data_IF_915788565710
#
_entry.id   IF_915788565710
#
_cell.length_a   1.000
_cell.length_b   1.000
_cell.length_c   1.000
_cell.angle_alpha   90.00
_cell.angle_beta   90.00
_cell.angle_gamma   90.00
#
_symmetry.space_group_name_H-M   'P 1'
#
loop_
_entity.id
_entity.type
_entity.pdbx_description
1 polymer ?
#
# COMPACT_ATOMS: atom_id res chain seq x y z
N UNK A 1 41.45 -46.41 -26.57
CA UNK A 1 41.16 -46.51 -27.86
C UNK A 1 40.18 -45.46 -28.28
N UNK A 2 39.83 -44.57 -29.15
CA UNK A 2 39.46 -43.57 -29.66
C UNK A 2 37.74 -43.57 -30.02
N UNK A 3 37.48 -42.70 -30.26
CA UNK A 3 36.18 -41.87 -30.96
C UNK A 3 34.98 -40.95 -30.27
N UNK A 4 35.26 -39.89 -30.49
CA UNK A 4 34.94 -38.85 -31.38
C UNK A 4 33.51 -38.10 -31.89
N UNK A 5 33.73 -37.04 -31.04
CA UNK A 5 32.57 -36.19 -31.87
C UNK A 5 31.16 -35.93 -31.84
N UNK A 6 30.35 -35.23 -31.52
CA UNK A 6 29.29 -34.66 -32.46
C UNK A 6 29.35 -33.23 -31.71
N UNK A 7 29.55 -32.04 -33.31
CA UNK A 7 29.32 -30.74 -32.63
C UNK A 7 28.08 -30.07 -33.13
N UNK A 8 27.75 -29.01 -33.12
CA UNK A 8 27.07 -28.11 -33.89
C UNK A 8 25.79 -27.45 -33.34
N UNK A 9 25.28 -26.35 -33.16
CA UNK A 9 24.31 -25.82 -33.20
C UNK A 9 24.09 -23.93 -32.67
N UNK A 10 24.43 -23.48 -33.59
CA UNK A 10 24.56 -22.03 -33.63
C UNK A 10 23.42 -22.06 -34.58
N UNK A 11 22.00 -20.76 -34.47
CA UNK A 11 21.75 -20.21 -34.80
C UNK A 11 21.23 -19.14 -34.72
N UNK A 12 21.30 -17.87 -35.29
CA UNK A 12 21.62 -16.50 -35.61
C UNK A 12 19.83 -16.08 -35.62
N UNK A 13 19.08 -15.11 -35.02
CA UNK A 13 18.10 -14.34 -35.58
C UNK A 13 18.32 -13.33 -35.21
N UNK A 14 18.25 -12.52 -36.80
CA UNK A 14 18.26 -11.18 -37.10
C UNK A 14 17.35 -10.08 -36.05
N UNK A 15 17.89 -8.77 -35.74
CA UNK A 15 16.77 -7.36 -35.85
C UNK A 15 17.95 -6.88 -37.11
N UNK A 16 16.15 -6.41 -38.20
CA UNK A 16 16.00 -5.11 -37.71
C UNK A 16 14.50 -4.21 -37.69
N UNK A 17 14.60 -2.95 -37.68
CA UNK A 17 14.70 -1.65 -37.73
C UNK A 17 13.47 -0.69 -36.69
N UNK A 18 14.01 0.38 -36.49
CA UNK A 18 12.87 1.17 -36.36
C UNK A 18 12.83 2.12 -37.26
N UNK A 19 11.43 2.10 -37.99
CA UNK A 19 11.08 3.69 -38.71
C UNK A 19 9.30 3.54 -37.95
N UNK A 20 8.99 5.03 -38.28
CA UNK A 20 9.46 6.46 -39.04
C UNK A 20 8.46 7.63 -37.81
N UNK A 21 9.36 8.95 -38.09
CA UNK A 21 8.84 9.96 -37.38
C UNK A 21 7.87 10.54 -38.28
N UNK A 22 6.70 11.02 -37.40
CA UNK A 22 5.60 12.11 -37.92
C UNK A 22 5.39 12.97 -36.92
N UNK A 23 5.66 14.70 -37.27
CA UNK A 23 5.07 15.07 -35.90
C UNK A 23 3.43 15.74 -36.29
N UNK A 24 3.27 17.03 -35.52
CA UNK A 24 2.18 16.80 -34.73
C UNK A 24 1.23 18.08 -35.85
N UNK A 25 -0.20 17.95 -35.54
CA UNK A 25 -1.09 19.38 -35.74
C UNK A 25 -1.65 20.01 -34.41
N UNK A 26 -1.26 21.37 -34.61
CA UNK A 26 -1.34 22.41 -33.35
C UNK A 26 -2.84 22.98 -33.40
N UNK A 27 -3.56 23.58 -32.75
CA UNK A 27 -4.75 23.58 -32.28
C UNK A 27 -5.60 24.37 -32.89
N UNK A 28 -7.01 23.96 -32.56
CA UNK A 28 -8.12 24.82 -33.53
C UNK A 28 -9.03 25.87 -31.60
N UNK A 29 -8.64 26.77 -31.91
CA UNK A 29 -8.93 27.74 -31.26
C UNK A 29 -10.77 28.25 -31.89
N UNK A 30 -11.77 28.15 -31.12
CA UNK A 30 -13.07 28.67 -31.05
C UNK A 30 -13.93 28.81 -30.39
N UNK A 31 -14.48 29.66 -29.32
CA UNK A 31 -14.82 31.14 -29.61
C UNK A 31 -16.32 31.18 -29.08
N UNK A 32 -16.76 31.69 -28.01
CA UNK A 32 -17.98 31.99 -27.15
C UNK A 32 -19.15 31.84 -27.65
N UNK A 33 -19.91 31.45 -26.82
CA UNK A 33 -21.53 31.93 -26.93
C UNK A 33 -22.43 31.95 -25.63
N UNK A 34 -23.08 32.80 -24.54
CA UNK A 34 -23.65 32.48 -24.02
C UNK A 34 -24.80 32.92 -24.66
N UNK A 35 -25.86 32.97 -24.24
CA UNK A 35 -27.20 34.06 -23.72
C UNK A 35 -27.40 33.58 -22.63
N UNK A 36 -28.20 34.92 -22.11
CA UNK A 36 -29.59 34.81 -20.73
C UNK A 36 -30.58 34.47 -20.70
N UNK A 37 -31.33 34.22 -19.37
CA UNK A 37 -32.69 34.40 -18.79
C UNK A 37 -33.77 33.59 -19.73
N UNK A 38 -34.28 32.88 -18.49
CA UNK A 38 -35.98 33.69 -17.56
C UNK A 38 -36.42 32.75 -16.82
N UNK A 39 -36.68 32.96 -15.55
CA UNK A 39 -37.83 32.53 -15.23
C UNK A 39 -37.68 31.64 -13.66
N UNK A 40 -38.55 32.81 -12.68
CA UNK A 40 -38.96 32.42 -11.68
C UNK A 40 -40.51 32.49 -11.52
N UNK A 41 -40.71 32.22 -10.91
CA UNK A 41 -41.24 31.88 -9.50
C UNK A 41 -41.76 30.70 -8.78
N UNK A 42 -40.82 30.65 -7.09
CA UNK A 42 -41.55 29.70 -6.38
C UNK A 42 -42.39 28.99 -6.49
N UNK A 43 -41.99 27.45 -5.98
CA UNK A 43 -42.98 27.44 -4.60
C UNK A 43 -42.39 25.95 -4.10
N UNK A 44 -41.72 25.91 -2.76
CA UNK A 44 -41.90 24.37 -1.90
C UNK A 44 -40.75 23.79 -1.26
N UNK A 45 -40.54 24.04 -0.15
CA UNK A 45 -39.97 23.22 0.98
C UNK A 45 -39.55 21.73 0.39
N UNK A 46 -38.38 21.44 0.87
CA UNK A 46 -38.42 19.65 1.39
C UNK A 46 -36.39 19.56 1.53
N UNK A 47 -36.66 18.96 2.96
CA UNK A 47 -35.46 18.75 3.52
C UNK A 47 -34.92 17.61 2.90
N UNK A 48 -33.68 18.17 2.88
CA UNK A 48 -32.36 17.29 2.03
C UNK A 48 -31.54 17.57 3.03
N UNK A 49 -31.13 16.68 3.45
CA UNK A 49 -29.82 15.65 3.97
C UNK A 49 -28.64 16.78 3.76
N UNK A 50 -27.99 17.24 4.48
CA UNK A 50 -26.29 17.56 4.50
C UNK A 50 -25.44 16.73 4.21
N UNK A 51 -25.39 16.60 2.64
CA UNK A 51 -24.51 15.64 2.26
C UNK A 51 -23.04 16.08 2.36
N UNK A 52 -22.26 15.47 3.68
CA UNK A 52 -21.18 15.54 3.94
C UNK A 52 -20.39 15.52 3.64
N UNK A 53 -19.81 16.14 2.27
CA UNK A 53 -18.77 16.14 1.52
C UNK A 53 -17.19 15.61 2.08
N UNK A 54 -17.20 13.96 1.51
CA UNK A 54 -16.19 13.53 1.54
C UNK A 54 -15.15 14.07 1.89
N UNK A 55 -14.15 14.41 3.08
CA UNK A 55 -13.03 14.87 3.33
C UNK A 55 -12.21 14.39 3.17
N UNK A 56 -11.74 14.33 1.79
CA UNK A 56 -10.86 13.66 1.51
C UNK A 56 -9.39 14.45 2.30
N UNK A 57 -9.26 13.78 3.51
CA UNK A 57 -8.16 14.42 4.21
C UNK A 57 -6.87 13.96 3.03
N UNK A 58 -6.04 14.57 2.11
CA UNK A 58 -5.19 14.73 1.87
C UNK A 58 -4.06 14.80 2.98
N UNK A 59 -3.45 13.64 3.42
CA UNK A 59 -2.41 13.69 4.33
C UNK A 59 -1.16 13.83 3.42
N UNK A 60 -0.87 15.05 4.05
CA UNK A 60 0.41 15.64 4.12
C UNK A 60 1.68 14.46 4.45
N UNK A 61 2.49 13.89 3.32
CA UNK A 61 3.48 12.70 4.04
C UNK A 61 4.68 14.33 4.54
N UNK A 62 4.64 13.49 6.12
CA UNK A 62 5.69 13.50 6.99
C UNK A 62 5.23 14.89 7.89
N UNK A 63 4.13 14.40 8.39
CA UNK A 63 3.59 14.94 9.93
C UNK A 63 3.62 13.94 10.68
N UNK A 64 4.76 13.83 11.47
CA UNK A 64 4.96 12.36 12.32
C UNK A 64 3.52 12.37 13.09
N UNK A 65 2.96 11.53 13.30
CA UNK A 65 2.17 11.34 14.62
C UNK A 65 3.27 11.03 15.87
N UNK A 66 3.61 11.96 15.91
CA UNK A 66 4.25 11.98 17.85
C UNK A 66 3.27 12.10 18.46
N UNK A 67 2.75 10.64 18.73
CA UNK A 67 1.88 10.63 20.13
C UNK A 67 3.46 10.39 20.47
N UNK A 68 3.73 11.38 22.16
CA UNK A 68 5.23 11.29 22.41
C UNK A 68 4.92 9.88 23.36
N UNK A 69 5.44 8.70 22.63
CA UNK A 69 5.39 7.61 23.33
C UNK A 69 7.21 7.86 24.31
N UNK A 70 7.25 7.79 25.66
CA UNK A 70 8.34 7.64 26.08
C UNK A 70 9.59 6.82 25.81
N UNK A 71 9.34 5.94 25.36
CA UNK A 71 9.82 4.78 24.81
C UNK A 71 10.41 4.71 22.86
N UNK A 72 9.77 5.98 22.54
CA UNK A 72 9.91 5.50 20.95
C UNK A 72 11.49 6.43 20.25
N UNK A 73 11.96 6.79 21.29
CA UNK A 73 12.92 7.47 20.68
C UNK A 73 14.38 6.14 20.84
N UNK A 74 13.98 5.20 21.74
CA UNK A 74 15.35 3.74 21.85
C UNK A 74 15.02 3.36 20.75
N UNK A 75 13.52 2.81 20.27
CA UNK A 75 13.12 1.91 19.43
C UNK A 75 13.50 1.94 17.57
N UNK A 76 13.68 3.91 17.85
CA UNK A 76 14.09 4.08 16.61
C UNK A 76 15.75 3.82 16.04
N UNK A 77 16.63 3.37 17.23
CA UNK A 77 17.70 3.87 16.98
C UNK A 77 18.57 2.35 17.61
N UNK A 78 17.78 1.66 18.13
CA UNK A 78 18.16 0.26 19.01
C UNK A 78 18.61 -0.30 17.67
N UNK A 79 19.47 -1.28 17.76
CA UNK A 79 20.68 -2.68 16.93
C UNK A 79 18.94 -3.42 16.53
N UNK A 80 18.89 -4.32 15.20
CA UNK A 80 18.09 -5.23 15.29
C UNK A 80 18.90 -6.27 15.92
N UNK A 81 17.58 -7.22 16.65
CA UNK A 81 18.40 -8.59 17.23
C UNK A 81 18.32 -10.00 16.28
N UNK A 82 18.83 -10.66 16.45
CA UNK A 82 18.81 -11.61 15.45
C UNK A 82 18.01 -13.38 16.65
N UNK A 83 17.20 -13.32 14.84
CA UNK A 83 16.45 -14.46 15.52
C UNK A 83 16.75 -16.17 15.30
N UNK A 84 16.10 -16.74 15.88
CA UNK A 84 16.18 -18.46 16.33
C UNK A 84 17.35 -18.48 14.60
N UNK A 85 16.01 -18.53 13.35
CA UNK A 85 17.52 -18.70 11.89
C UNK A 85 18.06 -17.60 11.52
N UNK A 86 18.93 -16.89 12.48
CA UNK A 86 19.59 -16.03 12.16
C UNK A 86 18.87 -14.77 11.34
N UNK A 87 17.56 -14.86 10.85
CA UNK A 87 16.99 -13.07 10.49
C UNK A 87 17.31 -12.46 11.64
N UNK A 88 17.58 -10.85 10.83
CA UNK A 88 16.90 -9.66 11.67
C UNK A 88 15.77 -9.56 12.22
N UNK A 89 15.63 -9.39 13.28
CA UNK A 89 14.31 -8.60 13.29
C UNK A 89 14.51 -7.60 14.36
N UNK A 90 13.98 -6.40 13.91
CA UNK A 90 14.06 -4.63 14.02
C UNK A 90 12.70 -4.36 15.38
N UNK A 91 13.72 -3.77 16.31
CA UNK A 91 12.44 -3.52 17.57
C UNK A 91 10.90 -3.24 16.98
N UNK A 92 10.20 -3.77 17.96
CA UNK A 92 8.60 -3.32 17.50
C UNK A 92 8.15 -2.75 18.61
N UNK A 93 7.40 -1.67 18.23
CA UNK A 93 6.90 -0.76 19.58
C UNK A 93 5.28 -2.21 19.87
N UNK A 94 5.43 -1.77 21.16
CA UNK A 94 4.99 -2.49 22.35
C UNK A 94 3.35 -2.66 21.32
N UNK A 95 2.69 -1.60 20.95
CA UNK A 95 1.49 -1.50 19.82
C UNK A 95 0.95 -2.58 19.25
N UNK A 96 2.33 -2.81 18.50
CA UNK A 96 2.06 -3.83 17.28
C UNK A 96 2.88 -4.85 17.92
N UNK A 97 3.01 -5.48 18.74
CA UNK A 97 3.87 -6.40 19.68
C UNK A 97 3.46 -7.82 18.80
N UNK A 98 1.65 -7.93 18.58
CA UNK A 98 1.00 -8.99 18.42
C UNK A 98 1.53 -9.54 16.41
N UNK A 99 2.00 -8.16 16.09
CA UNK A 99 1.99 -8.33 14.80
C UNK A 99 3.42 -8.35 14.32
N UNK A 100 4.01 -9.50 14.42
CA UNK A 100 5.62 -9.73 14.07
C UNK A 100 6.38 -8.83 12.87
N UNK A 101 5.65 -9.10 11.74
CA UNK A 101 5.75 -8.48 10.64
C UNK A 101 5.47 -7.02 9.66
N UNK A 102 4.11 -6.93 10.43
CA UNK A 102 3.84 -5.57 10.00
C UNK A 102 4.32 -4.49 10.96
N UNK A 103 4.18 -5.25 11.81
CA UNK A 103 4.58 -3.88 13.23
C UNK A 103 6.21 -3.98 13.07
N UNK A 104 7.23 -4.46 12.57
CA UNK A 104 8.10 -4.13 12.20
C UNK A 104 8.40 -2.87 10.93
N UNK A 105 7.60 -3.07 10.39
CA UNK A 105 7.24 -2.20 8.64
C UNK A 105 6.19 -0.58 9.76
N UNK A 106 5.42 -0.80 10.78
CA UNK A 106 4.72 0.20 11.62
C UNK A 106 6.02 0.86 12.49
N UNK A 107 6.43 0.12 13.29
CA UNK A 107 7.69 0.77 14.31
C UNK A 107 8.44 1.79 13.29
N UNK A 108 8.82 1.08 12.33
CA UNK A 108 9.84 2.15 11.31
C UNK A 108 9.37 3.17 10.22
N UNK A 109 7.87 2.85 10.08
CA UNK A 109 7.71 3.95 9.27
C UNK A 109 7.90 5.38 10.44
N UNK A 110 6.72 4.98 11.77
CA UNK A 110 6.99 6.29 12.99
C UNK A 110 8.46 6.80 13.45
N UNK A 111 9.32 6.16 13.22
CA UNK A 111 10.71 6.31 13.74
C UNK A 111 11.43 7.03 11.97
N UNK A 112 10.66 6.79 11.27
CA UNK A 112 11.12 7.73 9.67
C UNK A 112 11.66 6.77 8.66
N UNK A 113 12.28 7.56 7.09
CA UNK A 113 12.32 6.88 5.97
C UNK A 113 13.70 6.12 6.26
N UNK A 114 15.03 6.67 6.94
CA UNK A 114 15.92 6.31 7.20
C UNK A 114 15.80 4.69 7.61
N UNK A 115 14.55 4.04 8.50
CA UNK A 115 14.40 3.09 9.78
C UNK A 115 13.64 2.39 9.11
N UNK A 116 13.15 3.15 7.96
CA UNK A 116 12.23 1.94 6.84
C UNK A 116 12.95 1.38 6.35
N UNK A 117 14.23 2.05 5.63
CA UNK A 117 14.89 1.19 4.53
C UNK A 117 16.08 0.37 5.35
N UNK A 118 16.25 -0.04 6.09
CA UNK A 118 16.83 -0.75 6.62
C UNK A 118 16.27 -2.62 6.81
N UNK A 119 14.77 -1.76 6.28
CA UNK A 119 13.99 -3.80 7.12
C UNK A 119 14.19 -4.10 5.71
N UNK A 120 14.73 -5.63 6.10
CA UNK A 120 14.92 -6.52 4.71
C UNK A 120 13.79 -6.99 3.96
N UNK A 121 12.45 -6.23 4.32
CA UNK A 121 11.03 -6.33 4.07
C UNK A 121 10.67 -5.11 3.17
N UNK A 122 11.32 -4.23 2.72
CA UNK A 122 11.43 -2.94 2.43
C UNK A 122 12.48 -2.75 1.14
N UNK A 123 11.62 -2.53 0.32
CA UNK A 123 12.82 -2.20 -1.14
C UNK A 123 12.10 -1.23 -2.11
N UNK A 124 12.71 0.17 -2.65
CA UNK A 124 12.03 0.42 -3.34
C UNK A 124 10.50 1.54 -2.61
N UNK A 125 10.33 1.43 -1.54
CA UNK A 125 9.08 2.14 -1.69
C UNK A 125 8.24 0.66 -1.19
N UNK A 126 8.28 -0.05 -1.16
CA UNK A 126 7.65 -1.44 -1.20
C UNK A 126 7.80 -2.54 -0.21
N UNK A 127 6.70 -3.21 -0.12
CA UNK A 127 6.55 -4.18 0.79
C UNK A 127 7.14 -5.25 -0.01
N UNK A 128 8.46 -6.32 0.61
CA UNK A 128 8.28 -7.37 -0.63
C UNK A 128 7.92 -8.75 -0.16
N UNK A 129 7.59 -8.84 1.44
CA UNK A 129 7.12 -10.26 1.56
C UNK A 129 5.68 -10.53 1.30
N UNK A 130 5.23 -11.73 1.29
CA UNK A 130 3.91 -11.97 1.18
C UNK A 130 2.96 -11.69 2.24
N UNK A 131 1.83 -11.21 3.01
CA UNK A 131 1.98 -11.08 4.23
C UNK A 131 0.21 -11.65 4.11
N UNK A 132 -0.28 -12.06 5.03
CA UNK A 132 -1.33 -12.27 5.72
C UNK A 132 -1.69 -11.86 6.82
N UNK A 133 -2.59 -11.42 7.11
CA UNK A 133 -3.47 -11.01 8.64
C UNK A 133 -4.40 -11.53 8.93
N UNK A 134 -4.14 -11.74 10.27
CA UNK A 134 -5.57 -12.55 11.21
C UNK A 134 -6.20 -11.37 11.81
N UNK A 135 -7.75 -11.23 11.68
CA UNK A 135 -8.54 -10.14 12.12
C UNK A 135 -8.76 -10.88 13.58
N UNK A 136 -9.34 -10.16 14.68
CA UNK A 136 -10.24 -10.85 15.66
C UNK A 136 -11.60 -10.93 15.80
N UNK A 137 -12.05 -10.76 15.08
CA UNK A 137 -12.92 -10.21 14.45
C UNK A 137 -13.57 -10.70 13.22
N UNK A 138 -14.86 -10.19 13.03
CA UNK A 138 -15.08 -9.54 11.50
C UNK A 138 -14.67 -8.55 11.02
N UNK A 139 -14.05 -8.18 10.36
CA UNK A 139 -13.82 -6.11 9.92
C UNK A 139 -14.83 -5.38 10.61
N UNK A 140 -14.26 -4.49 10.67
CA UNK A 140 -14.89 -3.35 10.83
C UNK A 140 -15.06 -2.68 8.69
N UNK A 141 -16.07 -1.99 8.41
CA UNK A 141 -16.23 -1.48 7.04
C UNK A 141 -15.19 -1.02 6.47
N UNK A 142 -14.72 0.01 7.60
CA UNK A 142 -13.31 1.05 6.86
C UNK A 142 -12.16 -0.58 6.95
N UNK A 143 -11.76 -1.09 7.78
CA UNK A 143 -10.84 -2.45 7.62
C UNK A 143 -11.19 -2.88 6.49
N UNK A 144 -11.65 -3.17 6.41
CA UNK A 144 -12.13 -3.93 5.05
C UNK A 144 -11.71 -3.41 3.65
N UNK A 145 -12.34 -2.05 4.01
CA UNK A 145 -12.30 -1.26 2.60
C UNK A 145 -10.83 -0.87 2.55
N UNK A 146 -10.11 -0.69 3.43
CA UNK A 146 -8.42 -0.13 3.57
C UNK A 146 -7.77 -1.59 3.41
N UNK A 147 -8.18 -3.11 3.89
CA UNK A 147 -7.63 -4.03 3.60
C UNK A 147 -7.49 -4.49 2.11
N UNK A 148 -8.71 -4.33 1.21
CA UNK A 148 -9.08 -4.23 -0.05
C UNK A 148 -7.85 -3.28 -0.96
N UNK A 149 -7.93 -1.96 -1.05
CA UNK A 149 -7.05 -0.99 -1.42
C UNK A 149 -5.93 -1.61 -1.39
N UNK A 150 -5.00 -1.66 -0.21
CA UNK A 150 -3.74 -2.24 -0.22
C UNK A 150 -3.58 -3.52 -1.22
N UNK A 151 -4.76 -4.01 -1.36
CA UNK A 151 -3.92 -5.26 -2.52
C UNK A 151 -4.69 -7.10 -1.27
N UNK A 152 -5.08 -6.68 -0.66
CA UNK A 152 -5.35 -7.92 0.70
C UNK A 152 -6.67 -8.33 -0.17
N UNK A 153 -6.79 -10.09 -0.46
CA UNK A 153 -8.03 -10.51 -0.40
C UNK A 153 -8.61 -11.45 0.76
N UNK A 154 -9.43 -11.82 0.38
CA UNK A 154 -10.06 -13.29 1.38
C UNK A 154 -9.82 -14.06 1.12
N UNK A 155 -8.68 -14.80 2.10
CA UNK A 155 -7.76 -15.78 1.76
C UNK A 155 -8.50 -17.46 2.13
N UNK A 156 -9.53 -17.53 2.42
CA UNK A 156 -10.79 -18.52 2.28
C UNK A 156 -12.20 -17.73 1.45
N UNK A 157 -12.70 -18.85 1.38
CA UNK A 157 -14.10 -18.83 0.48
C UNK A 157 -15.17 -18.22 0.80
N UNK A 158 -14.95 -17.58 2.03
CA UNK A 158 -15.95 -16.43 2.60
C UNK A 158 -16.34 -15.26 2.26
N UNK A 159 -17.43 -14.98 2.43
CA UNK A 159 -18.02 -13.48 2.13
C UNK A 159 -16.77 -12.29 2.35
N UNK A 160 -16.60 -11.26 2.02
CA UNK A 160 -15.50 -10.13 2.37
C UNK A 160 -15.65 -9.70 3.61
N UNK A 161 -16.97 -9.43 4.25
CA UNK A 161 -17.93 -9.14 5.08
C UNK A 161 -17.45 -10.09 6.50
N UNK A 162 -17.44 -11.53 6.43
CA UNK A 162 -17.04 -12.03 7.02
C UNK A 162 -16.05 -12.78 7.14
N UNK A 163 -14.75 -12.37 6.47
CA UNK A 163 -13.34 -12.76 6.45
C UNK A 163 -12.54 -12.09 7.77
N UNK A 164 -12.07 -13.66 7.99
CA UNK A 164 -10.92 -13.20 9.20
C UNK A 164 -9.61 -13.57 8.93
N UNK A 165 -9.61 -13.90 7.60
CA UNK A 165 -8.02 -14.37 7.80
C UNK A 165 -7.99 -13.46 6.33
N UNK A 166 -7.07 -12.26 5.58
CA UNK A 166 -7.01 -11.77 4.88
C UNK A 166 -5.22 -12.10 4.07
N UNK A 167 -5.29 -12.32 2.87
CA UNK A 167 -3.98 -12.09 2.38
C UNK A 167 -3.60 -11.24 0.80
N UNK A 168 -2.01 -10.97 0.99
CA UNK A 168 -1.87 -9.91 0.43
C UNK A 168 -0.34 -10.96 -0.76
N UNK A 169 -0.13 -10.54 -2.24
CA UNK A 169 1.14 -10.98 -2.86
C UNK A 169 1.54 -9.72 -2.93
N UNK A 170 3.05 -9.87 -2.60
CA UNK A 170 3.77 -8.65 -3.00
C UNK A 170 4.01 -8.01 -4.19
N UNK A 171 4.34 -6.79 -4.91
CA UNK A 171 4.85 -5.76 -3.95
C UNK A 171 3.66 -5.31 -3.03
N UNK A 172 3.80 -4.97 -2.15
CA UNK A 172 2.53 -3.59 -1.38
C UNK A 172 3.17 -2.75 -1.57
N UNK A 173 2.41 -1.28 -1.74
CA UNK A 173 2.93 0.02 -1.45
C UNK A 173 3.10 0.60 0.09
N UNK A 174 4.16 0.41 0.50
CA UNK A 174 4.14 0.86 1.84
C UNK A 174 3.16 1.95 2.44
N UNK A 175 2.91 3.46 1.54
CA UNK A 175 2.60 4.37 2.33
C UNK A 175 1.01 3.68 2.88
N UNK A 176 0.38 2.56 1.63
CA UNK A 176 -1.26 2.24 2.14
C UNK A 176 -0.89 1.29 2.97
N UNK A 177 -0.14 0.06 3.39
CA UNK A 177 0.26 -0.44 4.13
C UNK A 177 0.36 -0.15 5.57
N UNK A 178 0.97 0.91 5.80
CA UNK A 178 0.60 1.81 7.10
C UNK A 178 -0.57 2.74 7.16
N UNK A 179 -1.21 2.35 6.17
CA UNK A 179 -2.99 2.94 7.19
C UNK A 179 -3.33 2.13 7.49
N UNK A 180 -2.93 0.48 7.48
CA UNK A 180 -3.54 -0.57 8.53
C UNK A 180 -3.03 -0.21 10.17
N UNK A 181 -1.77 0.94 10.45
CA UNK A 181 -2.08 1.11 11.76
C UNK A 181 -2.99 1.73 12.62
N UNK A 182 -3.84 2.26 11.70
CA UNK A 182 -5.31 2.64 12.21
C UNK A 182 -6.01 1.97 12.77
N UNK A 183 -5.69 0.29 12.55
CA UNK A 183 -6.34 -1.15 12.84
C UNK A 183 -6.45 -1.94 13.45
N UNK A 184 -5.19 -1.25 13.92
CA UNK A 184 -4.30 -2.74 14.80
C UNK A 184 -4.66 -3.33 15.39
N UNK A 185 -5.67 -2.50 16.49
CA UNK A 185 -6.53 -3.85 17.23
C UNK A 185 -7.47 -4.23 16.86
N UNK A 186 -7.94 -4.28 15.87
CA UNK A 186 -8.57 -5.49 14.80
C UNK A 186 -7.70 -6.66 14.36
N UNK A 187 -6.78 -6.59 13.90
CA UNK A 187 -5.42 -7.07 14.26
C UNK A 187 -5.30 -8.45 15.14
N UNK A 188 -5.29 -9.19 15.23
CA UNK A 188 -4.67 -10.29 15.96
C UNK A 188 -3.29 -11.04 15.74
N UNK A 189 -2.85 -11.22 14.45
CA UNK A 189 -1.46 -11.57 13.83
C UNK A 189 -1.26 -11.26 12.77
N UNK A 190 0.09 -11.49 12.28
CA UNK A 190 0.39 -11.34 11.00
C UNK A 190 1.47 -12.39 10.85
N UNK A 191 1.61 -12.69 9.49
CA UNK A 191 2.74 -13.91 9.18
C UNK A 191 3.31 -13.89 7.59
#
# INVERSE_FOLDING_TARGET
MALSLTLAGCAVSSRPQPHDLLEPPTPQTQGSSSPSASGLPVLEQDDADEAGTPVIMRMKPGVPYLVENPGGAKLCMDDPAKDKSGNLLFPIDPRYAHLPMVGQVFTAWNCGGKRLAQLPSVTDGAYTKASTVWLTTKPSPLLRDTLKRIGFACATKTPAESCTQWKAKPPLDIEALVELMYHAQELKKDM
#
